data_IF_191212415508
#
_entry.id   IF_191212415508
#
_cell.length_a   1.000
_cell.length_b   1.000
_cell.length_c   1.000
_cell.angle_alpha   90.00
_cell.angle_beta   90.00
_cell.angle_gamma   90.00
#
_symmetry.space_group_name_H-M   'P 1'
#
loop_
_entity.id
_entity.type
_entity.pdbx_description
1 polymer ?
#
# COMPACT_ATOMS: atom_id res chain seq x y z
N UNK A 1 7.34 8.36 -28.57
CA UNK A 1 6.90 8.33 -27.23
C UNK A 1 8.15 8.57 -26.45
N UNK A 2 8.11 10.12 -25.97
CA UNK A 2 9.16 10.59 -24.97
C UNK A 2 9.88 9.01 -24.14
N UNK A 3 11.28 8.89 -23.71
CA UNK A 3 11.87 7.62 -23.12
C UNK A 3 11.47 8.23 -21.79
N UNK A 4 10.86 9.10 -21.39
CA UNK A 4 10.66 9.86 -19.69
C UNK A 4 9.45 9.09 -19.44
N UNK A 5 8.36 9.57 -20.50
CA UNK A 5 6.85 8.98 -20.38
C UNK A 5 6.65 7.28 -20.16
N UNK A 6 7.72 6.89 -20.98
CA UNK A 6 7.51 5.32 -21.19
C UNK A 6 8.36 4.93 -19.71
N UNK A 7 9.26 5.19 -19.23
CA UNK A 7 10.55 4.93 -17.89
C UNK A 7 8.75 4.90 -16.67
N UNK A 8 8.42 6.17 -17.22
CA UNK A 8 7.39 6.68 -15.86
C UNK A 8 6.20 5.72 -15.68
N UNK A 9 5.62 5.19 -16.99
CA UNK A 9 5.03 4.39 -17.19
C UNK A 9 4.84 2.90 -16.74
N UNK A 10 6.05 2.90 -16.95
CA UNK A 10 6.76 1.58 -16.58
C UNK A 10 6.53 1.44 -14.74
N UNK A 11 7.37 2.45 -14.13
CA UNK A 11 7.27 2.47 -12.87
C UNK A 11 5.87 2.88 -12.30
N UNK A 12 4.53 3.62 -12.94
CA UNK A 12 3.38 3.76 -12.42
C UNK A 12 2.76 1.74 -12.38
N UNK A 13 3.12 1.00 -13.37
CA UNK A 13 2.68 -0.29 -13.23
C UNK A 13 3.10 -1.02 -12.16
N UNK A 14 4.41 -0.83 -12.01
CA UNK A 14 5.07 -1.10 -10.71
C UNK A 14 4.32 -0.94 -9.24
N UNK A 15 4.49 0.08 -8.88
CA UNK A 15 3.83 1.00 -8.02
C UNK A 15 2.28 0.35 -7.61
N UNK A 16 1.54 0.32 -9.22
CA UNK A 16 0.23 -0.39 -8.72
C UNK A 16 0.23 -1.64 -8.20
N UNK A 17 0.86 -2.48 -9.03
CA UNK A 17 1.09 -3.92 -8.56
C UNK A 17 1.49 -3.99 -6.78
N UNK A 18 2.05 -3.00 -6.23
CA UNK A 18 2.59 -3.11 -5.28
C UNK A 18 1.74 -2.74 -3.85
N UNK A 19 0.62 -1.60 -4.80
CA UNK A 19 -0.09 -0.91 -4.07
C UNK A 19 -1.51 -2.16 -3.88
N UNK A 20 -1.82 -2.46 -4.77
CA UNK A 20 -3.07 -3.90 -4.89
C UNK A 20 -2.38 -5.28 -3.59
N UNK A 21 -1.22 -5.23 -3.68
CA UNK A 21 -0.49 -6.31 -2.81
C UNK A 21 -0.70 -6.02 -1.47
N UNK A 22 -0.39 -4.40 -1.19
CA UNK A 22 -0.24 -4.36 0.24
C UNK A 22 -1.63 -3.89 0.49
N UNK A 23 -2.67 -3.42 -0.35
CA UNK A 23 -4.42 -3.74 -0.24
C UNK A 23 -5.04 -4.71 0.40
N UNK A 24 -4.39 -6.47 -0.49
CA UNK A 24 -4.55 -7.14 -0.19
C UNK A 24 -4.15 -7.93 1.35
N UNK A 25 -2.73 -7.20 2.02
CA UNK A 25 -2.39 -7.43 3.21
C UNK A 25 -2.99 -6.62 4.22
N UNK A 26 -3.45 -5.95 4.34
CA UNK A 26 -4.63 -5.17 4.99
C UNK A 26 -5.59 -5.86 5.16
N UNK A 27 -6.00 -6.03 4.44
CA UNK A 27 -7.80 -7.27 4.12
C UNK A 27 -7.16 -8.48 4.74
N UNK A 28 -6.37 -9.55 4.92
CA UNK A 28 -5.66 -10.10 5.08
C UNK A 28 -5.30 -9.81 6.87
N UNK A 29 -4.50 -9.05 7.27
CA UNK A 29 -4.08 -8.89 8.77
C UNK A 29 -5.47 -8.09 9.52
N UNK A 30 -6.23 -7.44 8.96
CA UNK A 30 -7.69 -6.46 9.16
C UNK A 30 -8.67 -7.81 9.58
N UNK A 31 -8.77 -9.18 8.46
CA UNK A 31 -9.42 -10.18 9.11
C UNK A 31 -9.08 -10.89 10.91
N UNK A 32 -7.32 -11.21 10.24
CA UNK A 32 -6.98 -11.88 11.55
C UNK A 32 -7.12 -11.02 12.75
N UNK A 33 -6.94 -9.90 12.36
CA UNK A 33 -7.49 -9.16 14.02
C UNK A 33 -8.91 -9.01 14.20
N UNK A 34 -9.58 -9.12 13.45
CA UNK A 34 -10.93 -9.03 13.98
C UNK A 34 -11.52 -10.50 14.57
N UNK A 35 -10.98 -11.55 13.89
CA UNK A 35 -10.85 -13.13 14.97
C UNK A 35 -10.30 -13.38 16.04
N UNK A 36 -9.91 -12.39 16.40
CA UNK A 36 -9.11 -12.08 17.86
C UNK A 36 -10.04 -12.17 18.96
N UNK A 37 -10.34 -12.67 20.30
CA UNK A 37 -11.16 -12.57 20.55
C UNK A 37 -10.77 -11.95 22.43
N UNK A 38 -11.25 -11.27 23.16
CA UNK A 38 -10.96 -10.29 24.13
C UNK A 38 -10.82 -11.41 25.05
N UNK A 39 -11.24 -11.92 25.35
CA UNK A 39 -11.17 -13.11 26.55
C UNK A 39 -10.68 -14.30 26.49
N UNK A 40 -10.10 -15.25 24.80
CA UNK A 40 -9.50 -16.17 24.61
C UNK A 40 -8.18 -16.25 24.16
N UNK A 41 -7.95 -14.70 23.97
CA UNK A 41 -6.54 -14.26 23.04
C UNK A 41 -5.38 -13.49 24.30
N UNK A 42 -4.08 -14.02 24.22
CA UNK A 42 -3.45 -12.92 25.03
C UNK A 42 -3.42 -11.18 24.76
N UNK A 43 -3.15 -10.41 25.69
CA UNK A 43 -2.76 -9.15 25.19
C UNK A 43 -1.86 -8.88 24.32
N UNK A 44 -0.96 -9.71 24.31
CA UNK A 44 -0.03 -9.45 23.92
C UNK A 44 -0.07 -9.90 22.10
N UNK A 45 -0.68 -10.98 21.94
CA UNK A 45 -1.05 -11.39 20.62
C UNK A 45 -1.89 -10.02 19.89
N UNK A 46 -2.94 -9.41 20.70
CA UNK A 46 -3.99 -9.06 19.80
C UNK A 46 -3.03 -7.29 20.04
N UNK A 47 -2.65 -7.24 20.34
CA UNK A 47 -1.07 -6.17 20.05
C UNK A 47 -0.15 -5.92 19.03
N UNK A 48 0.00 -7.10 19.02
CA UNK A 48 0.98 -7.53 17.40
C UNK A 48 0.16 -7.72 17.06
N UNK A 49 -0.78 -7.95 16.67
CA UNK A 49 -1.74 -8.31 15.36
C UNK A 49 -2.78 -7.04 14.73
N UNK A 50 -2.74 -5.64 15.95
CA UNK A 50 -3.10 -4.33 15.78
C UNK A 50 -1.57 -3.59 14.96
N UNK A 51 -0.66 -3.95 15.84
CA UNK A 51 0.55 -3.36 15.32
C UNK A 51 1.19 -3.60 13.49
N UNK A 52 1.10 -4.96 13.30
CA UNK A 52 0.85 -5.65 11.97
C UNK A 52 -0.05 -4.85 10.82
N UNK A 53 -0.82 -4.96 11.47
CA UNK A 53 -2.20 -4.16 10.48
C UNK A 53 -1.87 -2.92 10.58
N UNK A 54 -1.56 -1.70 11.23
CA UNK A 54 -1.21 -0.15 11.19
C UNK A 54 0.38 -0.69 10.69
N UNK A 55 1.21 -1.38 10.68
CA UNK A 55 2.36 -1.64 9.61
C UNK A 55 2.32 -1.70 7.75
N UNK A 56 0.92 -2.41 8.03
CA UNK A 56 0.36 -2.25 6.41
C UNK A 56 -0.09 -1.48 5.74
N UNK A 57 -1.10 -0.67 6.50
CA UNK A 57 -1.39 0.93 6.18
C UNK A 57 -0.49 1.85 5.73
N UNK A 58 0.27 1.73 6.62
CA UNK A 58 1.62 2.86 6.87
C UNK A 58 2.12 2.65 5.35
N UNK A 59 2.67 1.10 4.92
CA UNK A 59 3.20 0.43 3.48
C UNK A 59 1.76 0.86 2.57
N UNK A 60 1.09 0.33 2.42
CA UNK A 60 -0.73 1.49 1.36
C UNK A 60 0.15 2.47 0.95
N UNK A 61 -0.24 3.53 2.23
CA UNK A 61 -0.05 4.79 2.06
C UNK A 61 0.73 5.46 1.52
N UNK A 62 2.47 4.82 1.78
CA UNK A 62 3.48 5.05 0.94
C UNK A 62 3.85 4.71 -0.56
N UNK A 63 3.24 3.39 -0.39
CA UNK A 63 2.54 3.21 -2.68
C UNK A 63 1.89 4.21 -3.14
N UNK A 64 0.24 4.04 -1.89
CA UNK A 64 -0.80 5.53 -3.12
C UNK A 64 0.58 6.97 -2.83
N UNK A 65 0.85 7.26 -2.21
CA UNK A 65 1.62 8.62 -2.43
C UNK A 65 2.94 8.73 -3.78
N UNK A 66 3.71 7.73 -3.38
CA UNK A 66 4.02 7.33 -5.10
C UNK A 66 3.63 7.40 -5.98
N UNK A 67 2.84 6.38 -6.12
CA UNK A 67 1.03 7.13 -7.43
C UNK A 67 1.29 7.94 -7.70
N UNK A 68 0.82 9.01 -7.02
CA UNK A 68 0.21 10.73 -6.77
C UNK A 68 1.34 11.04 -7.53
N UNK A 69 2.78 10.87 -6.67
CA UNK A 69 4.20 11.89 -7.38
C UNK A 69 4.58 11.19 -8.34
N UNK A 70 4.38 10.20 -9.22
CA UNK A 70 4.46 9.65 -10.38
C UNK A 70 3.16 10.24 -11.46
N UNK A 71 2.08 10.13 -11.07
CA UNK A 71 0.86 10.82 -12.03
C UNK A 71 1.34 11.99 -12.06
N UNK A 72 1.76 12.69 -11.48
CA UNK A 72 2.21 14.52 -11.04
C UNK A 72 3.19 14.82 -12.51
N UNK A 73 4.19 13.97 -12.31
CA UNK A 73 5.52 13.81 -12.98
C UNK A 73 4.93 13.51 -14.34
N UNK A 74 3.72 12.92 -14.54
CA UNK A 74 3.32 12.08 -15.83
C UNK A 74 2.34 13.06 -16.43
N UNK A 75 1.62 14.09 -15.91
CA UNK A 75 0.91 15.18 -15.98
C UNK A 75 1.66 16.53 -16.21
N UNK A 76 3.09 16.61 -15.71
CA UNK A 76 3.73 17.67 -16.30
C UNK A 76 4.00 17.23 -17.96
N UNK A 77 4.86 16.33 -17.77
CA UNK A 77 5.42 16.11 -19.74
C UNK A 77 4.11 16.11 -20.25
N UNK A 78 3.09 16.16 -20.03
CA UNK A 78 1.97 15.75 -21.16
C UNK A 78 1.64 17.49 -21.23
N UNK A 79 2.01 18.26 -20.74
CA UNK A 79 1.28 19.95 -20.72
C UNK A 79 3.00 20.39 -20.80
N UNK A 80 3.91 19.86 -21.89
CA UNK A 80 5.08 20.58 -21.81
C UNK A 80 5.04 20.16 -23.55
#
# INVERSE_FOLDING_TARGET
>A
MDDKYLILSLAKREIEKKLERAQADIKKKSEKLRQLDVFRDSKARRRNARIALTCACEERDRWERRLEIVNKWMEEIKNE
#
